data_IF_142589719685
#
_entry.id   IF_142589719685
#
_cell.length_a   1.000
_cell.length_b   1.000
_cell.length_c   1.000
_cell.angle_alpha   90.00
_cell.angle_beta   90.00
_cell.angle_gamma   90.00
#
_symmetry.space_group_name_H-M   'P 1'
#
loop_
_entity.id
_entity.type
_entity.pdbx_description
1 polymer ?
#
# COMPACT_ATOMS: atom_id res chain seq x y z
N UNK A 1 -1.01 -5.44 -30.12
CA UNK A 1 -1.84 -6.24 -29.62
C UNK A 1 -2.62 -5.84 -28.13
N UNK A 2 -3.84 -4.76 -28.74
CA UNK A 2 -4.64 -3.48 -27.59
C UNK A 2 -5.67 -4.11 -27.18
N UNK A 3 -6.20 -3.88 -25.32
CA UNK A 3 -7.30 -4.61 -25.10
C UNK A 3 -7.80 -3.21 -25.14
N UNK A 4 -9.11 -3.02 -25.21
CA UNK A 4 -9.87 -1.88 -24.88
C UNK A 4 -10.22 -2.11 -23.75
N UNK A 5 -10.09 -1.17 -22.52
CA UNK A 5 -10.20 -1.06 -21.29
C UNK A 5 -10.46 0.32 -21.01
N UNK A 6 -12.27 0.27 -20.17
CA UNK A 6 -12.98 1.30 -20.67
C UNK A 6 -12.63 2.29 -21.28
N UNK A 7 -12.98 2.18 -22.82
CA UNK A 7 -13.29 3.06 -24.00
C UNK A 7 -11.57 3.12 -24.23
N UNK A 8 -10.32 2.90 -23.95
CA UNK A 8 -9.10 3.27 -23.95
C UNK A 8 -7.76 1.59 -24.68
N UNK A 9 -7.19 2.29 -25.60
CA UNK A 9 -6.39 1.36 -26.36
C UNK A 9 -5.54 1.04 -25.53
N UNK A 10 -4.98 0.21 -24.39
CA UNK A 10 -3.75 -0.30 -24.16
C UNK A 10 -3.09 -1.58 -24.48
N UNK A 11 -2.06 -1.87 -23.94
CA UNK A 11 -0.94 -2.24 -24.87
C UNK A 11 -0.89 -2.95 -23.62
N UNK A 12 -1.49 -4.25 -24.34
CA UNK A 12 -1.34 -5.93 -22.95
C UNK A 12 0.24 -5.73 -22.35
N UNK A 13 1.48 -5.63 -23.42
CA UNK A 13 2.58 -6.29 -22.87
C UNK A 13 3.13 -5.03 -22.24
N UNK A 14 2.53 -3.97 -21.91
CA UNK A 14 2.77 -2.82 -21.19
C UNK A 14 2.06 -3.60 -19.78
N UNK A 15 1.00 -3.80 -19.69
CA UNK A 15 0.12 -4.37 -18.47
C UNK A 15 0.76 -5.18 -17.81
N UNK A 16 1.22 -6.52 -18.77
CA UNK A 16 1.72 -7.72 -18.03
C UNK A 16 3.13 -6.97 -17.33
N UNK A 17 4.45 -6.10 -17.85
CA UNK A 17 5.15 -5.76 -17.66
C UNK A 17 5.26 -5.16 -16.20
N UNK A 18 4.22 -3.89 -16.24
CA UNK A 18 3.85 -3.12 -15.12
C UNK A 18 3.59 -4.33 -13.81
N UNK A 19 2.79 -5.05 -14.04
CA UNK A 19 2.07 -6.31 -13.31
C UNK A 19 3.43 -6.90 -12.84
N UNK A 20 4.32 -7.53 -13.64
CA UNK A 20 5.29 -7.90 -12.79
C UNK A 20 6.19 -6.89 -12.14
N UNK A 21 6.72 -5.84 -12.67
CA UNK A 21 7.70 -5.40 -11.80
C UNK A 21 7.04 -4.64 -10.45
N UNK A 22 5.41 -4.07 -10.25
CA UNK A 22 4.74 -4.31 -9.16
C UNK A 22 4.13 -5.25 -8.25
N UNK A 23 4.63 -6.45 -9.09
CA UNK A 23 4.31 -7.78 -8.60
C UNK A 23 5.58 -8.30 -7.74
N UNK A 24 6.68 -8.29 -8.31
CA UNK A 24 7.78 -8.22 -7.53
C UNK A 24 8.43 -7.06 -6.40
N UNK A 25 7.99 -6.00 -6.71
CA UNK A 25 7.74 -4.98 -5.19
C UNK A 25 6.80 -5.35 -4.05
N UNK A 26 5.54 -6.21 -4.77
CA UNK A 26 4.51 -5.99 -3.53
C UNK A 26 5.12 -6.97 -2.48
N UNK A 27 6.11 -8.11 -3.74
CA UNK A 27 6.67 -9.60 -2.56
C UNK A 27 7.83 -9.49 -2.34
N UNK A 28 8.43 -8.20 -2.71
CA UNK A 28 9.39 -7.71 -2.09
C UNK A 28 9.35 -7.00 -0.46
N UNK A 29 8.35 -6.14 -0.24
CA UNK A 29 7.73 -5.08 0.23
C UNK A 29 6.81 -5.06 1.26
N UNK A 30 5.72 -6.67 0.69
CA UNK A 30 4.90 -6.80 1.20
C UNK A 30 3.53 -5.74 1.18
N UNK A 31 4.07 -4.29 0.37
CA UNK A 31 2.98 -3.09 -0.26
C UNK A 31 1.97 -3.44 -0.68
N UNK A 32 1.53 -4.67 -1.27
CA UNK A 32 0.03 -4.85 -2.03
C UNK A 32 0.92 -4.36 -3.57
N UNK A 33 1.66 -3.38 -3.79
CA UNK A 33 2.13 -2.65 -5.11
C UNK A 33 0.95 -1.50 -5.53
N UNK A 34 -0.19 -1.64 -4.95
CA UNK A 34 -1.70 -0.48 -5.33
C UNK A 34 -0.66 1.24 -5.64
N UNK A 35 0.13 1.54 -4.52
CA UNK A 35 0.77 2.79 -4.71
C UNK A 35 1.28 3.25 -5.91
N UNK A 36 2.04 2.25 -6.45
CA UNK A 36 2.85 2.43 -7.71
C UNK A 36 1.85 2.96 -8.82
N UNK A 37 1.01 1.74 -9.00
CA UNK A 37 0.31 1.14 -10.14
C UNK A 37 -0.79 2.04 -10.63
N UNK A 38 -1.71 2.49 -9.13
CA UNK A 38 -3.04 3.59 -9.54
C UNK A 38 -2.28 4.79 -10.08
N UNK A 39 -1.29 5.37 -9.92
CA UNK A 39 -0.83 6.93 -10.62
C UNK A 39 -0.54 6.49 -11.88
N UNK A 40 0.03 5.15 -12.37
CA UNK A 40 0.83 4.67 -13.06
C UNK A 40 -0.15 4.64 -14.19
N UNK A 41 -1.44 3.63 -13.55
CA UNK A 41 -2.19 3.61 -14.60
C UNK A 41 -3.06 4.71 -15.18
N UNK A 42 -3.20 5.85 -14.30
CA UNK A 42 -4.13 7.26 -14.26
C UNK A 42 -2.99 7.77 -15.60
N UNK A 43 -2.08 8.30 -15.20
CA UNK A 43 -0.76 8.52 -15.74
C UNK A 43 -0.38 8.21 -16.98
N UNK A 44 -0.09 7.11 -17.51
CA UNK A 44 0.29 6.75 -18.50
C UNK A 44 -0.93 5.98 -19.58
N UNK A 45 -1.93 5.77 -18.98
CA UNK A 45 -3.34 4.78 -19.54
C UNK A 45 -4.43 5.58 -19.64
N UNK A 46 -4.30 6.73 -19.05
CA UNK A 46 -5.42 7.74 -19.30
C UNK A 46 -7.14 7.28 -17.91
N UNK A 47 -6.80 6.60 -17.49
CA UNK A 47 -7.87 5.76 -16.74
C UNK A 47 -8.03 5.75 -16.03
N UNK A 48 -9.80 6.40 -15.50
CA UNK A 48 -10.21 6.99 -14.73
C UNK A 48 -9.89 6.28 -13.10
N UNK A 49 -9.44 7.22 -11.74
CA UNK A 49 -9.05 6.84 -10.40
C UNK A 49 -9.75 6.01 -10.04
N UNK A 50 -11.66 5.99 -9.97
CA UNK A 50 -12.17 4.89 -9.74
C UNK A 50 -12.16 3.75 -9.92
N UNK A 51 -11.94 3.23 -11.37
CA UNK A 51 -11.33 2.33 -12.02
C UNK A 51 -10.43 1.89 -11.64
N UNK A 52 -8.81 2.39 -11.44
CA UNK A 52 -7.45 2.78 -11.14
C UNK A 52 -8.06 1.94 -9.64
N UNK A 53 -8.31 2.61 -8.60
CA UNK A 53 -8.55 1.67 -7.21
C UNK A 53 -8.81 0.66 -7.00
N UNK A 54 -10.21 0.40 -7.85
CA UNK A 54 -11.14 -0.71 -7.69
C UNK A 54 -9.94 -2.29 -8.73
N UNK A 55 -9.71 -1.68 -9.86
CA UNK A 55 -8.61 -2.93 -10.03
C UNK A 55 -7.23 -2.92 -9.54
N UNK A 56 -6.87 -2.02 -9.12
CA UNK A 56 -5.82 -2.21 -8.24
C UNK A 56 -5.74 -2.74 -7.12
N UNK A 57 -6.59 -2.65 -6.29
CA UNK A 57 -7.08 -3.45 -5.46
C UNK A 57 -7.52 -5.02 -5.49
N UNK A 58 -8.27 -5.37 -6.49
CA UNK A 58 -8.47 -6.89 -7.23
C UNK A 58 -7.06 -7.75 -7.45
N UNK A 59 -6.33 -6.74 -8.10
CA UNK A 59 -4.77 -7.02 -8.35
C UNK A 59 -4.32 -7.55 -6.79
N UNK A 60 -4.23 -6.56 -6.38
CA UNK A 60 -3.11 -6.52 -4.86
C UNK A 60 -4.13 -7.87 -4.20
N UNK A 61 -5.15 -8.31 -4.10
CA UNK A 61 -5.45 -9.30 -3.71
C UNK A 61 -4.56 -10.54 -4.20
N UNK A 62 -4.78 -10.57 -5.44
CA UNK A 62 -4.23 -12.32 -6.09
C UNK A 62 -2.81 -12.24 -5.82
N UNK A 63 -2.22 -11.06 -5.78
CA UNK A 63 -1.05 -11.06 -5.66
C UNK A 63 -0.13 -11.26 -4.55
N UNK A 64 -0.85 -10.86 -3.44
CA UNK A 64 -0.53 -10.45 -2.01
C UNK A 64 -0.87 -12.12 -1.74
N UNK A 65 -2.24 -12.86 -1.83
CA UNK A 65 -2.32 -14.29 -1.57
C UNK A 65 -1.15 -14.46 -2.27
N UNK A 66 -0.32 -14.59 -3.23
CA UNK A 66 0.82 -15.69 -3.38
C UNK A 66 1.62 -15.43 -2.83
N UNK A 67 1.94 -13.96 -2.47
CA UNK A 67 3.04 -13.54 -1.33
C UNK A 67 3.05 -14.43 0.22
N UNK A 68 1.70 -14.38 0.36
CA UNK A 68 1.47 -14.63 2.09
C UNK A 68 1.73 -16.30 1.65
N UNK A 69 1.52 -17.19 0.58
CA UNK A 69 1.55 -18.57 0.79
C UNK A 69 3.23 -19.27 1.05
N UNK A 70 4.49 -18.21 0.50
CA UNK A 70 5.93 -18.05 0.04
C UNK A 70 6.06 -17.25 1.73
N UNK A 71 5.67 -16.00 2.00
CA UNK A 71 5.81 -16.05 3.75
C UNK A 71 5.75 -16.72 4.73
N UNK A 72 4.11 -17.40 4.48
CA UNK A 72 3.54 -18.36 5.73
C UNK A 72 4.55 -19.48 5.82
N UNK A 73 5.68 -20.08 4.05
CA UNK A 73 6.19 -21.42 4.55
C UNK A 73 7.95 -20.63 5.16
N UNK A 74 8.43 -19.82 4.92
CA UNK A 74 9.38 -18.66 6.09
C UNK A 74 9.45 -18.55 7.54
N UNK A 75 8.09 -18.84 8.06
CA UNK A 75 7.42 -18.28 9.30
C UNK A 75 7.19 -17.03 9.49
N UNK A 76 7.29 -16.13 8.56
CA UNK A 76 7.42 -14.41 9.21
C UNK A 76 6.26 -13.70 9.15
N UNK A 77 5.26 -14.92 9.41
CA UNK A 77 3.81 -14.29 9.79
C UNK A 77 3.21 -13.77 10.99
N UNK A 78 2.82 -13.12 11.15
CA UNK A 78 2.35 -12.83 13.18
C UNK A 78 0.42 -12.94 12.51
N UNK A 79 -0.19 -13.99 11.85
CA UNK A 79 -1.19 -13.91 12.15
C UNK A 79 -2.59 -13.78 12.98
N UNK A 80 -2.02 -13.71 14.01
CA UNK A 80 -2.89 -13.24 15.48
C UNK A 80 -2.68 -11.40 15.29
N UNK A 81 -1.60 -11.03 14.89
CA UNK A 81 -1.65 -9.47 14.50
C UNK A 81 -2.12 -9.05 13.17
N UNK A 82 -2.37 -9.82 12.66
CA UNK A 82 -2.89 -9.35 11.35
C UNK A 82 -4.28 -9.30 11.22
N UNK A 83 -5.03 -10.51 11.82
CA UNK A 83 -6.26 -10.53 11.86
C UNK A 83 -6.71 -9.48 12.54
N UNK A 84 -6.33 -8.79 13.60
CA UNK A 84 -6.92 -8.03 14.63
C UNK A 84 -6.69 -6.36 14.15
N UNK A 85 -5.58 -6.37 12.98
CA UNK A 85 -5.75 -5.15 12.48
C UNK A 85 -6.76 -5.28 10.71
N UNK A 86 -7.25 -6.22 10.65
CA UNK A 86 -8.21 -6.90 9.88
C UNK A 86 -9.24 -6.31 10.01
N UNK A 87 -9.54 -6.76 11.38
CA UNK A 87 -10.81 -6.19 12.30
C UNK A 87 -11.01 -5.07 11.90
N UNK A 88 -10.56 -4.21 12.61
CA UNK A 88 -10.35 -2.15 12.48
C UNK A 88 -10.53 -2.21 11.14
N UNK A 89 -9.15 -2.44 10.00
CA UNK A 89 -9.24 -2.14 8.73
C UNK A 89 -10.18 -1.57 7.77
N UNK A 90 -11.34 -3.21 7.84
CA UNK A 90 -12.80 -3.63 7.13
C UNK A 90 -13.73 -1.94 7.34
N UNK A 91 -14.03 -1.35 8.54
CA UNK A 91 -14.42 -0.42 9.11
C UNK A 91 -13.70 1.08 8.50
N UNK A 92 -12.50 0.97 8.73
CA UNK A 92 -11.95 2.46 7.97
C UNK A 92 -12.19 2.41 6.31
N UNK A 93 -12.26 1.15 5.96
CA UNK A 93 -11.76 1.06 4.29
C UNK A 93 -13.79 1.53 3.94
N UNK A 94 -14.79 0.71 4.78
CA UNK A 94 -15.67 1.25 4.39
C UNK A 94 -15.79 3.17 4.05
N UNK A 95 -15.32 3.68 5.17
CA UNK A 95 -15.52 5.36 5.60
C UNK A 95 -14.80 5.72 4.26
N UNK A 96 -13.44 5.20 3.84
CA UNK A 96 -12.71 5.76 3.06
C UNK A 96 -13.43 5.70 1.60
N UNK A 97 -14.47 4.17 1.60
CA UNK A 97 -14.70 4.23 0.31
C UNK A 97 -15.88 5.29 0.38
N UNK A 98 -16.63 5.46 1.33
CA UNK A 98 -18.23 6.84 1.31
C UNK A 98 -17.28 7.78 1.18
N UNK A 99 -16.17 8.35 1.40
CA UNK A 99 -15.76 9.33 1.66
C UNK A 99 -15.03 9.60 -0.13
N UNK A 100 -15.03 8.49 -0.31
CA UNK A 100 -14.44 8.25 -2.06
C UNK A 100 -15.75 9.15 -3.24
N UNK A 101 -16.67 8.26 -2.99
CA UNK A 101 -17.77 8.50 -3.31
C UNK A 101 -18.33 9.90 -3.18
N UNK A 102 -18.00 10.42 -2.04
CA UNK A 102 -18.42 11.96 -2.26
C UNK A 102 -17.47 12.70 -2.42
N UNK A 103 -16.26 12.56 -2.69
CA UNK A 103 -15.44 13.22 -3.55
C UNK A 103 -15.46 13.29 -4.86
N UNK A 104 -15.96 11.90 -5.50
CA UNK A 104 -16.20 12.12 -6.95
C UNK A 104 -17.71 13.08 -7.36
N UNK A 105 -18.26 13.22 -6.68
CA UNK A 105 -19.37 14.55 -6.45
C UNK A 105 -19.08 15.50 -6.75
N UNK A 106 -17.98 16.24 -6.00
CA UNK A 106 -17.64 17.29 -6.11
C UNK A 106 -17.30 17.90 -7.88
N UNK A 107 -17.44 17.09 -8.98
CA UNK A 107 -17.69 17.33 -10.22
C UNK A 107 -16.22 17.61 -10.74
N UNK A 108 -15.59 18.46 -11.59
CA UNK A 108 -14.92 19.21 -12.49
C UNK A 108 -14.27 20.87 -11.38
N UNK A 109 -13.07 20.90 -11.38
CA UNK A 109 -12.21 21.90 -11.09
C UNK A 109 -11.67 22.37 -12.52
N UNK A 110 -11.46 23.57 -12.47
CA UNK A 110 -10.46 24.31 -13.57
C UNK A 110 -9.27 24.65 -12.90
N UNK A 111 -8.45 23.91 -12.68
CA UNK A 111 -6.72 24.10 -12.51
C UNK A 111 -6.12 24.46 -13.15
N UNK A 112 -5.31 25.77 -13.60
CA UNK A 112 -4.47 26.30 -14.53
C UNK A 112 -5.43 26.38 -15.72
N UNK A 113 -4.59 26.00 -16.94
CA UNK A 113 -5.73 26.10 -18.12
C UNK A 113 -6.04 24.66 -18.36
N UNK A 114 -5.86 23.36 -17.62
CA UNK A 114 -7.10 22.13 -17.92
C UNK A 114 -8.03 21.94 -16.74
N UNK A 115 -9.15 21.48 -17.79
CA UNK A 115 -9.92 20.79 -16.16
C UNK A 115 -9.84 19.48 -16.07
N UNK A 116 -9.84 19.17 -14.71
CA UNK A 116 -10.17 17.82 -14.04
C UNK A 116 -10.77 17.87 -13.07
N UNK A 117 -11.52 16.30 -12.98
CA UNK A 117 -12.20 16.13 -12.15
C UNK A 117 -11.19 16.29 -10.44
N UNK A 118 -12.11 17.05 -9.64
CA UNK A 118 -11.84 17.21 -8.34
C UNK A 118 -10.96 16.33 -7.49
N UNK A 119 -11.54 15.23 -7.34
CA UNK A 119 -11.35 14.17 -7.02
C UNK A 119 -10.15 13.65 -7.16
N UNK A 120 -9.90 13.39 -8.39
CA UNK A 120 -8.18 13.19 -8.80
C UNK A 120 -7.52 14.40 -8.42
N UNK A 121 -7.46 16.07 -8.22
CA UNK A 121 -6.88 16.44 -7.67
C UNK A 121 -6.22 16.30 -6.29
N UNK A 122 -7.42 16.20 -5.44
CA UNK A 122 -7.50 16.04 -3.81
C UNK A 122 -7.02 14.94 -3.35
N UNK A 123 -6.74 13.37 -4.05
CA UNK A 123 -6.59 12.62 -4.34
C UNK A 123 -5.17 12.57 -4.66
N UNK A 124 -4.27 12.84 -4.96
CA UNK A 124 -2.94 13.25 -5.65
C UNK A 124 -1.77 14.17 -4.68
N UNK A 125 -2.91 15.23 -4.31
CA UNK A 125 -2.34 16.02 -2.86
C UNK A 125 -1.81 15.16 -2.31
N UNK A 126 -3.16 14.54 -1.42
CA UNK A 126 -2.68 13.33 -0.18
C UNK A 126 -2.37 12.46 -0.52
N UNK A 127 -2.22 12.12 -1.20
CA UNK A 127 -0.81 11.16 -1.79
C UNK A 127 0.18 11.41 -1.64
N UNK A 128 0.37 12.34 -2.27
CA UNK A 128 1.75 13.32 -1.91
C UNK A 128 2.45 13.41 -1.09
N UNK A 129 1.07 14.10 0.07
CA UNK A 129 0.98 14.43 1.46
C UNK A 129 1.87 13.04 2.64
N UNK A 130 0.91 12.00 2.25
CA UNK A 130 1.07 10.73 2.83
C UNK A 130 2.66 10.40 2.36
N UNK A 131 3.03 10.20 1.65
CA UNK A 131 4.02 9.78 0.71
C UNK A 131 5.22 10.12 1.66
N UNK A 132 5.70 11.62 0.99
CA UNK A 132 6.27 12.60 1.80
C UNK A 132 6.12 12.10 3.39
N UNK A 133 5.62 12.49 3.88
CA UNK A 133 5.53 11.66 5.39
C UNK A 133 5.85 11.04 5.88
N UNK A 134 5.59 9.72 5.45
CA UNK A 134 5.88 8.16 5.57
C UNK A 134 7.32 8.19 4.95
N UNK A 135 7.94 8.60 3.71
CA UNK A 135 9.30 8.87 3.47
C UNK A 135 10.39 9.29 4.21
N UNK A 136 9.76 11.07 4.59
CA UNK A 136 10.84 11.73 5.38
C UNK A 136 11.25 10.84 6.89
N UNK A 137 10.00 9.99 7.57
CA UNK A 137 9.98 9.23 8.89
C UNK A 137 11.17 8.24 8.83
N UNK A 138 11.17 7.59 7.98
CA UNK A 138 11.73 6.46 7.73
C UNK A 138 13.32 6.93 7.54
N UNK A 139 13.27 7.80 6.53
CA UNK A 139 14.61 8.75 5.90
C UNK A 139 15.50 9.48 7.42
N UNK A 140 14.82 10.34 8.20
CA UNK A 140 15.33 10.51 9.24
C UNK A 140 15.63 9.23 10.47
N UNK A 141 14.44 8.40 10.72
CA UNK A 141 15.22 7.68 11.19
C UNK A 141 16.43 6.66 10.52
N UNK A 142 16.53 6.29 9.25
CA UNK A 142 17.73 5.58 8.75
C UNK A 142 18.85 6.64 9.33
N UNK A 143 18.84 8.12 9.38
CA UNK A 143 19.99 9.29 9.31
C UNK A 143 20.37 8.82 10.99
N UNK A 144 19.81 8.53 11.65
CA UNK A 144 19.87 9.23 13.66
C UNK A 144 20.50 7.52 14.10
N UNK A 145 19.86 6.28 13.12
CA UNK A 145 20.43 4.83 13.66
C UNK A 145 21.65 4.56 12.60
N UNK A 146 22.51 5.39 11.36
CA UNK A 146 23.53 5.37 11.27
C UNK A 146 24.67 6.31 12.24
N UNK A 147 23.87 6.76 13.40
CA UNK A 147 24.55 7.61 14.22
C UNK A 147 24.99 6.61 15.62
N UNK A 148 24.30 5.75 15.58
CA UNK A 148 24.73 5.14 17.06
C UNK A 148 24.26 3.31 16.70
N UNK A 149 25.44 3.13 16.43
CA UNK A 149 26.15 1.47 16.61
C UNK A 149 25.75 1.16 17.53
N UNK A 150 25.04 0.68 18.03
CA UNK A 150 24.40 0.10 19.03
C UNK A 150 23.07 -0.49 19.12
N UNK A 151 23.13 -1.61 19.13
CA UNK A 151 21.90 -2.67 18.97
C UNK A 151 20.60 -2.94 20.18
N UNK A 152 20.08 -1.13 20.40
CA UNK A 152 18.72 -1.54 20.64
C UNK A 152 17.38 -0.47 19.40
N UNK A 153 16.93 -1.54 19.26
CA UNK A 153 16.01 -0.78 18.54
C UNK A 153 15.39 -0.15 19.33
N UNK A 154 14.93 1.53 19.34
CA UNK A 154 14.55 2.42 20.47
C UNK A 154 13.70 3.66 19.06
N UNK A 155 12.75 3.24 18.61
CA UNK A 155 11.44 4.24 19.27
C UNK A 155 9.91 3.52 19.26
N UNK A 156 9.73 3.37 20.44
CA UNK A 156 8.32 2.70 20.78
C UNK A 156 6.86 3.69 20.56
N UNK A 157 6.64 4.81 20.18
CA UNK A 157 5.52 5.41 20.67
C UNK A 157 4.48 5.08 20.66
N UNK A 158 3.95 3.55 19.88
CA UNK A 158 2.95 3.63 20.01
C UNK A 158 3.21 2.26 21.10
N UNK A 159 4.32 1.36 21.68
CA UNK A 159 4.26 0.55 22.32
C UNK A 159 4.51 0.91 24.22
N UNK A 160 4.80 1.99 24.35
CA UNK A 160 5.08 2.01 25.89
C UNK A 160 3.37 3.25 26.20
N UNK A 161 2.35 3.19 25.40
CA UNK A 161 1.28 3.79 25.54
C UNK A 161 0.46 2.69 26.67
N UNK A 162 0.39 3.79 28.00
CA UNK A 162 -0.42 3.35 29.05
C UNK A 162 -2.09 2.88 28.80
N UNK A 163 -2.07 2.26 27.53
CA UNK A 163 -4.22 1.67 27.10
C UNK A 163 -3.65 0.80 27.20
N UNK A 164 -4.68 0.15 28.20
CA UNK A 164 -5.00 -1.47 28.54
C UNK A 164 -6.49 -2.00 27.84
N UNK A 165 -6.24 -2.95 27.17
CA UNK A 165 -5.82 -4.30 27.14
C UNK A 165 -4.52 -4.14 26.49
N UNK A 166 -3.50 -5.18 26.65
CA UNK A 166 -2.14 -5.28 25.97
C UNK A 166 -2.54 -7.20 25.74
N UNK A 167 -1.78 -7.21 24.11
CA UNK A 167 -1.81 -8.12 23.87
C UNK A 167 -0.48 -8.67 23.29
N UNK A 168 0.22 -9.98 23.79
CA UNK A 168 1.53 -10.58 23.33
C UNK A 168 1.57 -11.51 22.05
N UNK A 169 2.57 -11.11 21.14
CA UNK A 169 2.74 -11.43 19.56
C UNK A 169 4.17 -12.40 19.46
N UNK A 170 4.49 -13.73 19.65
CA UNK A 170 5.49 -13.84 20.15
C UNK A 170 6.01 -14.16 18.66
N UNK A 171 5.96 -14.44 17.87
CA UNK A 171 6.31 -14.52 16.54
C UNK A 171 7.22 -13.28 15.91
N UNK A 172 6.38 -11.97 16.47
CA UNK A 172 6.94 -10.47 16.22
C UNK A 172 7.58 -10.26 16.97
N UNK A 173 8.42 -10.89 18.24
CA UNK A 173 9.31 -10.41 19.20
C UNK A 173 8.42 -9.37 19.94
N UNK A 174 7.47 -9.08 20.07
CA UNK A 174 6.56 -7.90 20.84
C UNK A 174 6.01 -8.61 22.06
N UNK A 175 6.29 -7.98 22.77
CA UNK A 175 6.05 -8.51 24.05
C UNK A 175 4.31 -7.85 24.63
N UNK A 176 4.15 -6.73 24.57
CA UNK A 176 2.98 -5.88 24.31
C UNK A 176 2.62 -5.00 23.82
N UNK A 177 1.35 -4.88 23.12
CA UNK A 177 0.86 -4.15 22.28
C UNK A 177 -0.22 -3.40 22.62
N UNK A 178 -0.79 -2.12 22.89
CA UNK A 178 -1.90 -1.67 23.43
C UNK A 178 -3.05 -1.79 22.36
N UNK A 179 -4.43 -2.18 22.73
CA UNK A 179 -5.25 -2.94 21.80
C UNK A 179 -5.81 -1.87 20.95
N UNK A 180 -6.21 -0.69 21.79
CA UNK A 180 -6.71 0.66 21.03
C UNK A 180 -5.40 0.93 20.57
N UNK A 181 -4.12 1.43 20.49
CA UNK A 181 -3.51 1.87 19.01
C UNK A 181 -3.49 0.92 18.16
N UNK A 182 -3.70 -0.47 18.07
CA UNK A 182 -3.91 -1.68 17.01
C UNK A 182 -5.53 -0.92 16.44
N UNK A 183 -6.15 -0.91 16.85
CA UNK A 183 -7.61 -0.65 16.49
C UNK A 183 -7.86 1.13 15.19
N UNK A 184 -7.34 1.95 16.39
CA UNK A 184 -7.28 3.34 15.80
C UNK A 184 -6.47 3.27 14.94
N UNK A 185 -5.02 2.77 14.94
CA UNK A 185 -3.66 2.84 13.32
C UNK A 185 -4.69 2.10 11.89
N UNK A 186 -5.39 0.78 12.60
CA UNK A 186 -6.04 -0.17 11.34
C UNK A 186 -7.13 0.71 11.25
N UNK A 187 -8.01 1.16 11.60
CA UNK A 187 -9.20 2.37 11.39
C UNK A 187 -8.65 3.55 10.33
N UNK A 188 -7.20 4.23 10.46
CA UNK A 188 -7.07 5.49 10.20
C UNK A 188 -6.19 4.62 8.72
N UNK A 189 -5.47 3.92 8.92
CA UNK A 189 -4.63 3.10 7.43
C UNK A 189 -6.09 2.65 6.57
N UNK A 190 -7.19 1.74 7.08
CA UNK A 190 -8.27 1.43 6.46
C UNK A 190 -8.83 2.76 5.56
N UNK A 191 -9.11 4.20 5.84
CA UNK A 191 -9.37 4.96 5.67
C UNK A 191 -8.75 5.46 4.25
N UNK A 192 -7.43 5.41 4.41
CA UNK A 192 -6.27 5.70 3.44
C UNK A 192 -6.61 4.40 2.23
N UNK A 193 -6.66 3.26 2.69
CA UNK A 193 -6.72 2.24 1.60
C UNK A 193 -7.84 2.23 1.07
N UNK A 194 -9.18 2.68 1.38
CA UNK A 194 -10.59 2.25 0.93
C UNK A 194 -10.33 4.08 -0.13
N UNK A 195 -9.72 4.60 0.59
CA UNK A 195 -9.45 6.11 -0.95
C UNK A 195 -8.78 6.14 -1.82
N UNK A 196 -7.23 5.50 -1.39
CA UNK A 196 -6.20 5.22 -2.03
C UNK A 196 -6.20 4.07 -3.01
N UNK A 197 -6.78 3.34 -2.61
CA UNK A 197 -6.72 1.58 -3.40
C UNK A 197 -5.19 1.07 -2.81
N UNK A 198 -4.39 1.17 -2.29
CA UNK A 198 -3.13 1.38 -1.87
C UNK A 198 -2.80 0.10 -1.14
N UNK A 199 -3.79 -0.54 -1.05
CA UNK A 199 -3.85 -1.97 0.19
C UNK A 199 -3.32 -2.19 1.29
N UNK A 200 -2.94 -0.53 1.84
CA UNK A 200 -2.25 0.22 2.82
C UNK A 200 -1.09 -0.35 3.65
N UNK A 201 -0.57 -1.07 2.68
CA UNK A 201 1.13 -1.48 2.84
C UNK A 201 2.13 -0.88 3.07
N UNK A 202 1.68 0.22 2.03
CA UNK A 202 2.67 1.35 2.49
C UNK A 202 2.93 2.29 3.61
N UNK A 203 1.66 2.19 4.74
CA UNK A 203 1.20 2.94 6.09
C UNK A 203 1.34 1.11 7.17
N UNK A 204 0.94 0.02 6.74
CA UNK A 204 1.47 -1.08 7.77
C UNK A 204 2.73 -1.35 8.11
N UNK A 205 3.55 -1.53 6.45
CA UNK A 205 4.94 -1.62 7.05
C UNK A 205 5.82 -0.87 8.20
N UNK A 206 5.59 0.51 7.90
CA UNK A 206 6.38 1.48 8.49
C UNK A 206 5.63 1.03 10.13
N UNK A 207 4.25 1.21 10.12
CA UNK A 207 3.85 1.58 11.37
C UNK A 207 3.99 0.21 12.35
N UNK A 208 4.41 -1.31 11.81
CA UNK A 208 4.93 -2.24 12.45
C UNK A 208 6.29 -2.00 12.75
N UNK A 209 7.04 -1.70 11.91
CA UNK A 209 8.42 -1.46 12.24
C UNK A 209 8.64 -0.64 12.97
N UNK A 210 8.21 0.73 13.11
CA UNK A 210 8.69 1.89 14.01
C UNK A 210 7.41 2.20 14.95
N UNK A 211 6.43 2.04 14.47
CA UNK A 211 5.44 1.99 15.61
C UNK A 211 5.44 0.90 16.20
N UNK A 212 5.19 -0.44 16.22
CA UNK A 212 5.35 -1.36 17.05
C UNK A 212 6.75 -2.09 17.69
N UNK A 213 8.05 -1.78 16.73
CA UNK A 213 9.09 -2.35 16.80
C UNK A 213 8.66 -4.35 16.44
N UNK A 214 8.37 -4.27 15.32
CA UNK A 214 8.03 -5.89 15.04
C UNK A 214 9.65 -5.99 14.10
N UNK A 215 10.48 -6.95 13.75
CA UNK A 215 11.31 -7.11 12.88
C UNK A 215 11.31 -7.19 11.17
N UNK A 216 11.92 -6.36 10.81
CA UNK A 216 11.88 -6.31 9.74
C UNK A 216 10.81 -7.55 8.91
N UNK A 217 11.07 -8.32 8.48
CA UNK A 217 11.25 -9.73 7.84
C UNK A 217 9.78 -10.04 8.21
N UNK A 218 9.62 -9.97 9.37
CA UNK A 218 8.10 -10.44 10.25
C UNK A 218 7.20 -9.33 9.90
N UNK A 219 7.52 -7.81 9.65
CA UNK A 219 6.07 -6.79 9.73
C UNK A 219 6.14 -6.91 7.60
N UNK A 220 7.04 -7.35 7.05
CA UNK A 220 6.21 -7.21 5.38
C UNK A 220 5.73 -8.42 5.60
N UNK A 221 6.11 -10.39 6.06
CA UNK A 221 5.63 -10.82 5.92
C UNK A 221 3.46 -10.94 6.20
N UNK A 222 3.55 -9.94 7.71
CA UNK A 222 2.46 -9.74 8.52
C UNK A 222 1.94 -8.41 7.97
N UNK A 223 2.84 -7.70 6.95
CA UNK A 223 1.79 -6.99 6.03
C UNK A 223 0.71 -7.66 5.07
N UNK A 224 1.83 -8.03 4.24
CA UNK A 224 1.42 -9.23 3.08
C UNK A 224 -0.11 -9.83 3.60
N UNK A 225 -0.34 -10.94 4.87
CA UNK A 225 -1.38 -11.07 5.17
C UNK A 225 -2.59 -10.09 5.23
N UNK A 226 -1.95 -9.06 6.02
CA UNK A 226 -3.54 -7.67 6.51
C UNK A 226 -3.57 -7.07 4.95
N UNK A 227 -2.77 -7.00 3.98
CA UNK A 227 -3.30 -6.30 2.43
C UNK A 227 -4.27 -7.39 2.09
N UNK A 228 -3.63 -8.74 1.83
CA UNK A 228 -4.16 -9.59 1.13
C UNK A 228 -5.91 -9.38 1.78
N UNK A 229 -6.59 -9.24 3.00
CA UNK A 229 -8.12 -9.56 3.19
C UNK A 229 -8.10 -7.84 3.45
N UNK A 230 -7.47 -6.92 3.42
CA UNK A 230 -8.01 -5.60 3.15
C UNK A 230 -8.22 -5.19 1.89
N UNK A 231 -7.64 -5.56 0.55
CA UNK A 231 -7.61 -5.51 -0.75
C UNK A 231 -9.12 -6.48 -1.21
N UNK A 232 -8.77 -7.71 -0.90
CA UNK A 232 -10.06 -8.81 -0.97
C UNK A 232 -11.20 -7.70 -0.23
N UNK A 233 -11.68 -7.28 1.02
CA UNK A 233 -12.44 -6.73 0.95
C UNK A 233 -12.99 -5.43 0.14
N UNK A 234 -11.83 -4.55 0.06
CA UNK A 234 -12.12 -3.60 -0.88
C UNK A 234 -12.82 -3.89 -2.35
N UNK A 235 -11.70 -5.10 -2.81
CA UNK A 235 -12.11 -5.07 -4.31
C UNK A 235 -14.06 -5.33 -3.94
N UNK A 236 -14.03 -6.20 -3.43
CA UNK A 236 -15.77 -6.58 -3.18
C UNK A 236 -16.62 -5.24 -2.92
N UNK A 237 -16.44 -4.20 -2.73
CA UNK A 237 -16.65 -2.61 -1.62
C UNK A 237 -16.42 -1.72 -2.90
N UNK A 238 -15.52 -1.97 -4.22
CA UNK A 238 -15.56 -1.59 -5.39
C UNK A 238 -16.29 -1.81 -5.93
N UNK A 239 -16.12 -3.42 -6.70
CA UNK A 239 -16.87 -3.99 -7.73
C UNK A 239 -18.36 -4.08 -7.77
N UNK A 240 -19.08 -3.92 -6.64
CA UNK A 240 -20.27 -3.86 -6.06
C UNK A 240 -20.66 -2.20 -6.74
N UNK A 241 -19.97 -0.94 -6.98
CA UNK A 241 -19.41 0.08 -7.62
C UNK A 241 -19.86 0.23 -8.70
N UNK A 242 -19.30 -1.43 -9.71
CA UNK A 242 -18.51 -0.87 -10.93
C UNK A 242 -17.55 -0.60 -11.19
N UNK A 243 -16.64 -0.48 -10.65
CA UNK A 243 -15.50 0.45 -10.25
C UNK A 243 -13.94 -0.69 -10.26
N UNK A 244 -14.53 -2.04 -11.04
CA UNK A 244 -13.50 -3.08 -11.29
C UNK A 244 -13.99 -3.47 -13.05
N UNK A 245 -12.52 -3.32 -13.38
CA UNK A 245 -11.87 -4.30 -15.17
C UNK A 245 -11.73 -5.12 -14.49
N UNK A 246 -12.33 -6.52 -15.32
CA UNK A 246 -11.82 -7.43 -15.02
C UNK A 246 -10.85 -7.69 -15.98
N UNK A 247 -10.39 -7.63 -16.75
CA UNK A 247 -9.44 -7.23 -18.32
C UNK A 247 -8.29 -6.77 -17.86
N UNK A 248 -8.02 -5.46 -17.32
CA UNK A 248 -7.22 -4.95 -16.65
C UNK A 248 -6.72 -5.78 -15.23
N UNK A 249 -7.28 -6.53 -14.58
CA UNK A 249 -7.05 -6.99 -13.32
C UNK A 249 -6.27 -8.14 -13.80
N UNK A 250 -6.54 -8.91 -15.00
CA UNK A 250 -5.82 -10.20 -15.56
C UNK A 250 -5.18 -10.19 -15.72
N UNK A 251 -4.85 -8.76 -17.00
CA UNK A 251 -3.23 -9.19 -17.48
C UNK A 251 -2.24 -8.88 -16.32
N UNK A 252 -2.58 -7.42 -15.74
CA UNK A 252 -1.96 -7.35 -14.02
C UNK A 252 -1.21 -8.47 -13.45
N UNK A 253 -2.34 -9.36 -13.17
CA UNK A 253 -2.33 -10.04 -12.40
C UNK A 253 -1.48 -11.45 -12.99
N UNK A 254 -1.36 -11.76 -14.22
CA UNK A 254 -0.55 -13.05 -14.86
C UNK A 254 0.66 -12.51 -14.58
N UNK A 255 1.68 -11.06 -14.88
CA UNK A 255 2.82 -11.21 -14.36
C UNK A 255 3.02 -10.56 -13.36
N UNK A 256 2.10 -10.57 -12.58
CA UNK A 256 2.46 -9.99 -11.03
C UNK A 256 2.36 -11.02 -10.05
N UNK A 257 1.77 -12.34 -10.27
CA UNK A 257 1.45 -13.34 -8.97
C UNK A 257 3.11 -14.29 -9.56
N UNK A 258 4.09 -14.59 -10.18
CA UNK A 258 4.87 -15.13 -10.39
C UNK A 258 6.01 -14.35 -9.91
N UNK A 259 5.96 -12.90 -10.32
CA UNK A 259 7.08 -12.03 -9.69
C UNK A 259 6.80 -11.61 -8.40
N UNK A 260 5.72 -11.74 -7.59
CA UNK A 260 5.78 -11.31 -6.68
C UNK A 260 6.48 -12.54 -5.69
N UNK A 261 6.09 -13.55 -6.08
CA UNK A 261 6.66 -14.98 -5.14
C UNK A 261 8.37 -14.31 -5.55
N UNK A 262 9.10 -14.08 -6.35
CA UNK A 262 10.31 -13.85 -6.66
C UNK A 262 10.65 -12.68 -5.60
N UNK A 263 10.06 -12.20 -5.46
CA UNK A 263 10.54 -11.21 -4.95
C UNK A 263 10.36 -10.93 -3.14
N UNK A 264 9.20 -12.15 -2.71
CA UNK A 264 9.90 -12.80 -1.63
C UNK A 264 10.97 -13.40 -1.24
N UNK A 265 11.60 -13.77 -2.03
CA UNK A 265 12.61 -15.00 -1.63
C UNK A 265 13.56 -13.86 -1.84
N UNK A 266 13.87 -12.74 -2.94
CA UNK A 266 14.82 -11.76 -2.97
C UNK A 266 14.53 -10.98 -1.56
N UNK A 267 13.72 -10.68 -0.80
CA UNK A 267 13.50 -10.16 0.22
C UNK A 267 14.11 -10.80 1.60
N UNK A 268 13.92 -12.56 1.76
CA UNK A 268 14.50 -13.28 2.67
C UNK A 268 15.82 -13.38 2.55
N UNK A 269 16.88 -12.54 1.12
CA UNK A 269 18.54 -13.06 0.88
C UNK A 269 18.79 -11.69 1.69
N UNK A 270 18.32 -10.69 1.60
CA UNK A 270 18.68 -9.44 1.82
C UNK A 270 18.46 -9.01 3.47
N UNK A 271 19.54 -8.48 4.24
CA UNK A 271 19.59 -7.95 5.67
C UNK A 271 18.06 -6.64 5.87
N UNK A 272 17.54 -6.75 6.98
CA UNK A 272 16.67 -5.73 7.12
C UNK A 272 16.83 -4.75 7.14
N UNK A 273 17.92 -3.84 7.53
CA UNK A 273 18.29 -2.68 7.32
C UNK A 273 18.39 -1.93 5.39
N UNK A 274 18.91 -3.08 4.51
CA UNK A 274 18.79 -2.99 3.39
C UNK A 274 17.91 -2.25 2.61
N UNK A 275 16.52 -3.72 3.26
CA UNK A 275 15.25 -3.59 3.27
C UNK A 275 14.41 -2.42 3.28
N UNK A 276 14.41 -1.94 4.26
CA UNK A 276 14.37 -0.40 4.97
C UNK A 276 14.82 0.79 4.06
N UNK A 277 15.39 0.59 3.89
CA UNK A 277 16.19 1.82 2.79
C UNK A 277 15.63 1.72 1.81
N UNK A 278 15.59 0.67 0.91
CA UNK A 278 15.19 0.27 -0.46
C UNK A 278 13.53 0.61 -0.33
N UNK A 279 13.02 0.73 0.69
CA UNK A 279 11.43 0.64 0.73
C UNK A 279 11.68 2.51 1.20
N UNK A 280 12.44 3.33 1.90
CA UNK A 280 12.33 4.55 1.61
C UNK A 280 12.69 5.74 0.08
N UNK A 281 13.64 4.70 -0.51
CA UNK A 281 13.99 5.13 -1.87
C UNK A 281 12.56 5.11 -2.76
N UNK A 282 12.16 4.12 -2.42
CA UNK A 282 10.66 3.13 -3.16
C UNK A 282 9.85 4.15 -3.54
N UNK A 283 9.57 4.52 -2.14
CA UNK A 283 8.33 5.28 -1.48
C UNK A 283 8.42 7.06 -2.24
N UNK A 284 9.98 6.87 -2.12
CA UNK A 284 10.40 8.58 -2.59
C UNK A 284 10.28 9.07 -4.48
N UNK A 285 10.32 7.93 -4.39
CA UNK A 285 10.58 8.13 -6.03
C UNK A 285 8.91 8.20 -6.72
N UNK A 286 8.53 7.36 -6.03
CA UNK A 286 6.38 7.14 -5.91
C UNK A 286 6.63 8.78 -5.80
N UNK A 287 6.69 9.60 -4.73
CA UNK A 287 6.12 10.93 -4.35
C UNK A 287 6.85 12.11 -5.32
N UNK A 288 8.25 11.95 -5.81
CA UNK A 288 8.55 12.49 -6.56
C UNK A 288 8.09 12.36 -8.14
N UNK A 289 8.17 11.02 -8.24
CA UNK A 289 6.79 10.96 -9.37
C UNK A 289 5.63 11.43 -9.61
N UNK A 290 5.04 11.89 -8.33
CA UNK A 290 3.43 12.51 -8.37
C UNK A 290 3.59 14.29 -7.87
N UNK A 291 4.45 14.32 -7.06
CA UNK A 291 5.05 15.92 -7.27
C UNK A 291 5.38 16.19 -8.51
N UNK A 292 6.24 16.07 -9.96
CA UNK A 292 5.70 16.10 -10.74
C UNK A 292 4.85 16.43 -11.89
N UNK A 293 3.65 15.62 -11.54
CA UNK A 293 2.94 15.27 -12.28
C UNK A 293 1.94 16.28 -11.64
N UNK A 294 1.79 16.97 -10.32
CA UNK A 294 1.17 17.97 -9.70
C UNK A 294 1.56 19.18 -10.13
N UNK A 295 3.10 19.42 -10.49
CA UNK A 295 3.38 20.49 -10.84
C UNK A 295 3.41 21.13 -12.19
N UNK A 296 3.15 19.80 -13.30
CA UNK A 296 2.85 20.03 -14.68
C UNK A 296 1.52 20.47 -14.86
N UNK A 297 0.77 20.28 -13.65
CA UNK A 297 -0.90 20.85 -13.67
C UNK A 297 -1.33 22.01 -13.30
N UNK A 298 -0.10 22.75 -12.48
CA UNK A 298 -0.17 23.85 -12.09
C UNK A 298 0.71 25.05 -12.87
N UNK A 299 1.61 24.73 -13.04
CA UNK A 299 2.18 25.34 -14.36
C UNK A 299 1.97 25.08 -16.09
N UNK A 300 1.41 24.15 -16.31
CA UNK A 300 1.07 23.93 -18.20
C UNK A 300 -0.24 24.47 -18.13
#
# INVERSE_FOLDING_TARGET
MNVDISGIPVNILGLIALGCISGFLSGFFGIGGGPLITPILNILFGIPFPICIGSTLSRTAGTTFSAVLRYWKFGNIDAKLALMIVGGNFVGIEIGVYLLDWLDKLGEISVGKQSMPALQYYLQWLFFGVLITVSGLILIESLIHRRKSGHKQSFSLLRDLPIPPYVSFPISDVRQISLPAIVYSALVIGIFTGLLGIGGGILFVPLLIYGYGVETHAAVGTTSLIVFFSAAYGTVTHAMRGNVDLWLVAFLLIGSTICAQVGVIANQRIQGDSIRFCFAFIVLIVAGMIGFNLLGLIYG
#
